data_IF_814625856987
#
_entry.id   IF_814625856987
#
_cell.length_a   1.000
_cell.length_b   1.000
_cell.length_c   1.000
_cell.angle_alpha   90.00
_cell.angle_beta   90.00
_cell.angle_gamma   90.00
#
_symmetry.space_group_name_H-M   'P 1'
#
loop_
_entity.id
_entity.type
_entity.pdbx_description
1 polymer ?
#
# COMPACT_ATOMS: atom_id res chain seq x y z
N UNK A 1 -2.69 20.10 4.70
CA UNK A 1 -2.98 19.57 6.33
C UNK A 1 -4.65 19.40 5.95
N UNK A 2 -5.18 17.97 6.60
CA UNK A 2 -6.29 17.47 6.45
C UNK A 2 -7.30 17.98 7.10
N UNK A 3 -8.46 18.34 6.88
CA UNK A 3 -9.42 19.31 7.90
C UNK A 3 -9.83 18.38 8.82
N UNK A 4 -10.00 19.09 10.58
CA UNK A 4 -9.75 18.21 11.68
C UNK A 4 -10.90 17.30 11.98
N UNK A 5 -12.15 17.51 10.72
CA UNK A 5 -13.33 17.27 10.90
C UNK A 5 -13.14 15.93 10.03
N UNK A 6 -12.49 15.76 8.88
CA UNK A 6 -12.14 14.99 8.28
C UNK A 6 -11.18 14.24 8.98
N UNK A 7 -10.09 14.18 9.77
CA UNK A 7 -9.36 13.32 10.56
C UNK A 7 -9.88 12.63 11.86
N UNK A 8 -10.61 13.18 12.23
CA UNK A 8 -11.76 13.09 13.41
C UNK A 8 -12.42 12.23 13.05
N UNK A 9 -13.27 11.97 11.93
CA UNK A 9 -13.96 10.70 11.01
C UNK A 9 -13.29 9.49 10.83
N UNK A 10 -12.23 10.07 10.22
CA UNK A 10 -11.00 8.78 9.46
C UNK A 10 -10.57 8.32 10.61
N UNK A 11 -10.40 8.70 11.84
CA UNK A 11 -9.78 8.04 12.66
C UNK A 11 -11.00 6.73 13.59
N UNK A 12 -11.88 7.23 13.03
CA UNK A 12 -13.03 6.78 13.95
C UNK A 12 -13.21 5.04 13.05
N UNK A 13 -12.29 5.03 12.63
CA UNK A 13 -12.43 3.88 11.14
C UNK A 13 -10.65 3.04 10.88
N UNK A 14 -9.86 3.57 11.89
CA UNK A 14 -8.24 3.71 11.46
C UNK A 14 -8.32 1.74 11.72
N UNK A 15 -9.21 1.62 13.07
CA UNK A 15 -9.27 -0.14 13.07
C UNK A 15 -8.99 -0.78 12.40
N UNK A 16 -10.00 -0.42 11.23
CA UNK A 16 -10.48 -1.12 9.98
C UNK A 16 -9.50 -1.17 8.74
N UNK A 17 -8.59 0.16 8.74
CA UNK A 17 -7.40 -0.07 7.75
C UNK A 17 -6.48 -1.25 7.34
N UNK A 18 -6.07 -1.61 8.15
CA UNK A 18 -5.00 -2.70 8.32
C UNK A 18 -5.81 -4.23 7.89
N UNK A 19 -5.22 -4.54 6.75
CA UNK A 19 -4.92 -6.11 6.43
C UNK A 19 -3.89 -6.56 6.81
N UNK A 20 -4.36 -7.65 7.59
CA UNK A 20 -3.24 -8.47 8.57
C UNK A 20 -2.67 -9.14 7.91
N UNK A 21 -1.07 -9.22 8.45
CA UNK A 21 -0.67 -9.90 7.96
C UNK A 21 -0.55 -11.52 7.18
N UNK A 22 -1.50 -12.15 8.39
CA UNK A 22 -2.03 -13.38 8.29
C UNK A 22 -2.79 -13.71 7.26
N UNK A 23 -3.32 -12.91 6.35
CA UNK A 23 -4.69 -12.81 5.29
C UNK A 23 -3.55 -12.56 3.92
N UNK A 24 -2.19 -11.88 3.86
CA UNK A 24 -1.75 -11.07 3.09
C UNK A 24 -0.70 -12.41 2.27
N UNK A 25 -1.11 -12.64 1.08
CA UNK A 25 -0.36 -13.45 0.24
C UNK A 25 1.15 -12.59 0.11
N UNK A 26 2.43 -13.86 0.74
CA UNK A 26 3.84 -13.36 0.27
C UNK A 26 4.81 -14.32 0.26
N UNK A 27 5.50 -13.84 -0.01
CA UNK A 27 7.10 -14.69 -0.35
C UNK A 27 8.28 -14.48 0.27
N UNK A 28 8.87 -15.24 0.18
CA UNK A 28 10.49 -15.76 0.73
C UNK A 28 11.40 -14.83 -0.07
N UNK A 29 12.69 -14.05 1.04
CA UNK A 29 13.71 -13.76 -0.42
C UNK A 29 14.41 -14.35 -0.72
N UNK A 30 13.93 -16.26 -0.15
CA UNK A 30 15.14 -17.13 -0.59
C UNK A 30 14.59 -17.91 -1.47
N UNK A 31 12.98 -18.07 -1.68
CA UNK A 31 12.73 -18.66 -2.98
C UNK A 31 12.91 -18.35 -4.00
N UNK A 32 12.75 -19.55 -4.56
CA UNK A 32 13.03 -18.98 -6.29
C UNK A 32 12.06 -18.29 -6.91
N UNK A 33 11.90 -17.94 -8.16
CA UNK A 33 11.27 -17.03 -9.22
C UNK A 33 9.73 -17.88 -9.43
N UNK A 34 10.57 -19.05 -10.02
CA UNK A 34 9.31 -20.31 -10.27
C UNK A 34 8.24 -20.03 -9.29
N UNK A 35 8.64 -20.44 -7.81
CA UNK A 35 7.12 -20.41 -6.57
C UNK A 35 6.57 -19.08 -6.31
N UNK A 36 7.48 -17.99 -7.12
CA UNK A 36 6.59 -16.65 -6.80
C UNK A 36 5.95 -16.43 -7.77
N UNK A 37 6.06 -17.05 -8.98
CA UNK A 37 5.44 -16.76 -10.41
C UNK A 37 4.04 -17.70 -10.02
N UNK A 38 4.20 -18.59 -9.56
CA UNK A 38 3.20 -19.72 -9.02
C UNK A 38 2.05 -18.33 -8.26
N UNK A 39 2.72 -18.24 -7.17
CA UNK A 39 1.71 -17.35 -6.51
C UNK A 39 0.85 -16.11 -6.99
N UNK A 40 2.11 -15.14 -7.65
CA UNK A 40 1.75 -14.33 -8.29
C UNK A 40 1.08 -14.32 -9.11
N UNK A 41 0.62 -15.45 -10.19
CA UNK A 41 -0.68 -15.91 -10.48
C UNK A 41 -1.96 -15.77 -10.37
N UNK A 42 -1.80 -16.29 -8.86
CA UNK A 42 -3.18 -16.71 -8.09
C UNK A 42 -3.93 -15.60 -7.35
N UNK A 43 -2.76 -14.09 -6.74
CA UNK A 43 -3.22 -13.19 -6.35
C UNK A 43 -3.99 -12.20 -7.05
N UNK A 44 -4.68 -11.28 -6.49
CA UNK A 44 -4.88 -10.17 -7.53
C UNK A 44 -4.56 -9.13 -7.33
N UNK A 45 -3.55 -8.83 -6.42
CA UNK A 45 -2.64 -7.78 -6.23
C UNK A 45 -1.15 -7.42 -7.51
N UNK A 46 -0.99 -5.97 -7.81
CA UNK A 46 0.53 -6.17 -8.39
C UNK A 46 1.71 -6.61 -8.24
N UNK A 47 1.34 -6.49 -6.77
CA UNK A 47 2.78 -6.88 -6.27
C UNK A 47 2.68 -7.54 -5.04
N UNK A 48 3.14 -8.26 -4.41
CA UNK A 48 3.66 -8.77 -2.65
C UNK A 48 4.72 -8.35 -2.15
N UNK A 49 4.26 -8.54 -0.68
CA UNK A 49 5.78 -8.38 0.15
C UNK A 49 6.34 -9.51 -0.23
N UNK A 50 8.19 -9.62 0.07
CA UNK A 50 8.77 -10.20 0.37
C UNK A 50 9.44 -10.50 1.41
N UNK A 51 9.26 -11.80 1.94
CA UNK A 51 10.03 -11.54 3.81
C UNK A 51 11.02 -12.54 3.80
N UNK A 52 11.65 -12.46 5.45
CA UNK A 52 12.79 -12.93 5.52
C UNK A 52 12.02 -14.41 6.31
N UNK A 53 12.55 -15.49 7.13
CA UNK A 53 12.19 -16.59 7.98
C UNK A 53 11.80 -16.03 9.10
N UNK A 54 12.13 -14.80 9.27
CA UNK A 54 11.89 -14.52 10.75
C UNK A 54 10.89 -13.45 10.67
N UNK A 55 9.99 -12.95 9.38
CA UNK A 55 9.04 -12.17 9.20
C UNK A 55 9.42 -10.75 8.74
N UNK A 56 10.63 -10.50 8.85
CA UNK A 56 11.07 -9.23 8.59
C UNK A 56 10.88 -8.46 7.22
N UNK A 57 10.66 -7.25 6.83
CA UNK A 57 9.78 -7.21 5.64
C UNK A 57 11.56 -6.99 4.74
N UNK A 58 11.43 -7.25 3.81
CA UNK A 58 12.45 -7.43 2.63
C UNK A 58 12.58 -6.13 1.24
N UNK A 59 11.18 -6.59 0.74
CA UNK A 59 11.11 -5.78 -0.58
C UNK A 59 9.61 -6.30 -1.33
N UNK A 60 9.17 -5.56 -2.07
CA UNK A 60 7.98 -5.94 -3.03
C UNK A 60 8.57 -7.07 -4.43
N UNK A 61 7.45 -7.54 -5.03
CA UNK A 61 7.90 -8.29 -6.16
C UNK A 61 6.80 -8.15 -6.89
N UNK A 62 6.82 -7.71 -7.91
CA UNK A 62 6.10 -8.26 -9.09
C UNK A 62 5.85 -8.93 -10.01
N UNK A 63 4.59 -8.96 -10.86
CA UNK A 63 4.57 -10.56 -11.93
C UNK A 63 5.90 -9.30 -13.00
N UNK A 64 5.49 -8.06 -13.26
CA UNK A 64 6.75 -7.63 -13.96
C UNK A 64 8.05 -7.42 -13.97
N UNK A 65 8.42 -7.70 -12.76
CA UNK A 65 9.72 -7.91 -12.62
C UNK A 65 9.93 -9.32 -12.94
N UNK A 66 9.14 -10.27 -12.77
CA UNK A 66 9.67 -11.54 -12.79
C UNK A 66 9.54 -11.85 -14.58
N UNK A 67 8.82 -11.16 -15.11
CA UNK A 67 8.83 -11.28 -16.67
C UNK A 67 9.64 -10.92 -17.48
N UNK A 68 10.35 -9.71 -16.84
CA UNK A 68 11.45 -8.56 -17.08
C UNK A 68 13.00 -9.69 -16.92
N UNK A 69 12.70 -11.09 -15.70
CA UNK A 69 13.83 -11.71 -15.97
C UNK A 69 13.98 -12.54 -16.75
N UNK A 70 12.85 -12.98 -17.64
CA UNK A 70 12.19 -14.09 -18.86
C UNK A 70 12.66 -13.48 -20.25
N UNK A 71 12.52 -11.91 -20.22
CA UNK A 71 13.14 -11.29 -21.86
C UNK A 71 14.78 -11.53 -21.91
N UNK A 72 14.99 -11.96 -22.79
CA UNK A 72 16.37 -12.19 -23.70
C UNK A 72 16.22 -11.92 -25.71
N UNK A 73 17.49 -11.40 -25.75
CA UNK A 73 17.63 -11.69 -27.15
C UNK A 73 16.62 -11.99 -28.09
N UNK A 74 16.46 -13.54 -28.14
CA UNK A 74 15.38 -14.29 -28.92
C UNK A 74 14.50 -14.67 -28.25
N UNK A 75 13.76 -14.15 -27.37
CA UNK A 75 12.57 -14.04 -26.67
C UNK A 75 12.45 -14.06 -25.53
N UNK A 76 11.43 -14.90 -24.82
CA UNK A 76 10.81 -15.34 -23.69
C UNK A 76 11.85 -16.77 -23.27
N UNK A 77 12.54 -16.07 -22.17
CA UNK A 77 13.45 -17.70 -21.38
C UNK A 77 12.49 -17.62 -20.18
N UNK A 78 11.69 -18.88 -20.21
CA UNK A 78 11.28 -19.19 -18.50
C UNK A 78 12.27 -20.22 -17.56
N UNK A 79 13.32 -20.10 -17.67
CA UNK A 79 14.51 -21.67 -17.35
C UNK A 79 14.95 -20.34 -16.20
N UNK A 80 14.77 -18.76 -16.48
CA UNK A 80 15.54 -18.02 -15.66
C UNK A 80 15.00 -18.10 -14.33
N UNK A 81 13.47 -18.29 -14.00
CA UNK A 81 12.61 -18.70 -12.75
C UNK A 81 13.23 -19.45 -12.20
N UNK A 82 13.52 -20.82 -12.73
CA UNK A 82 14.25 -21.61 -11.75
C UNK A 82 15.87 -21.16 -11.57
N UNK A 83 16.32 -20.34 -11.86
CA UNK A 83 17.77 -20.09 -11.64
C UNK A 83 18.13 -19.00 -10.42
N UNK A 84 17.02 -18.08 -10.54
CA UNK A 84 16.83 -16.79 -9.94
C UNK A 84 16.56 -16.55 -8.44
N UNK A 85 16.74 -16.46 -7.61
CA UNK A 85 15.79 -16.09 -6.48
C UNK A 85 15.30 -14.77 -5.83
N UNK A 86 14.18 -14.71 -5.14
CA UNK A 86 13.63 -13.45 -5.16
C UNK A 86 13.82 -12.48 -4.96
N UNK A 87 14.94 -12.40 -3.90
CA UNK A 87 15.94 -11.72 -3.00
C UNK A 87 16.50 -10.78 -4.58
N UNK A 88 16.88 -11.69 -5.31
CA UNK A 88 17.70 -11.06 -6.94
C UNK A 88 16.78 -10.44 -8.06
N UNK A 89 16.15 -10.25 -7.37
CA UNK A 89 14.70 -9.47 -8.50
C UNK A 89 14.40 -8.58 -7.98
N UNK A 90 13.53 -9.05 -6.32
CA UNK A 90 12.85 -7.51 -5.31
C UNK A 90 12.94 -6.40 -6.05
N UNK A 91 12.18 -5.29 -5.35
CA UNK A 91 12.45 -4.09 -5.20
C UNK A 91 12.63 -3.91 -3.64
N UNK A 92 13.77 -3.56 -3.29
CA UNK A 92 14.31 -3.15 -1.72
C UNK A 92 14.07 -1.92 -1.10
N UNK A 93 13.41 -0.64 -2.25
CA UNK A 93 13.43 0.74 -1.44
C UNK A 93 12.09 1.05 -1.68
N UNK A 94 11.29 0.52 -0.48
CA UNK A 94 9.77 0.55 -0.43
C UNK A 94 9.86 1.18 0.78
N UNK A 95 8.95 2.40 0.52
CA UNK A 95 8.42 3.07 1.70
C UNK A 95 7.25 2.16 2.52
N UNK A 96 8.25 2.12 3.88
CA UNK A 96 7.12 1.67 5.41
C UNK A 96 6.46 2.64 6.37
N UNK A 97 4.94 2.29 6.92
CA UNK A 97 4.74 2.97 7.74
C UNK A 97 4.46 2.21 9.23
N UNK A 98 4.16 2.91 10.35
CA UNK A 98 4.17 1.66 11.62
C UNK A 98 2.79 2.70 11.98
N UNK A 99 2.38 1.96 12.64
CA UNK A 99 1.33 2.47 13.93
C UNK A 99 1.85 3.34 15.03
N UNK A 100 1.27 4.14 15.56
CA UNK A 100 -0.36 4.71 15.11
C UNK A 100 -0.23 5.85 13.38
N UNK A 101 -0.88 5.40 12.97
CA UNK A 101 -1.23 6.01 11.34
C UNK A 101 -1.74 7.87 11.50
N UNK A 102 -0.58 7.83 10.27
CA UNK A 102 -1.11 9.60 10.04
C UNK A 102 -1.85 9.39 9.01
N UNK A 103 -2.90 10.05 9.22
CA UNK A 103 -3.96 9.56 8.40
C UNK A 103 -3.35 10.84 6.65
N UNK A 104 -3.07 11.86 6.84
CA UNK A 104 -2.33 12.64 6.12
C UNK A 104 -0.98 12.14 5.23
N UNK A 105 0.02 11.21 5.78
CA UNK A 105 0.56 10.97 5.66
C UNK A 105 0.68 9.43 4.59
N UNK A 106 -0.92 8.57 4.77
CA UNK A 106 -1.13 7.41 4.70
C UNK A 106 -1.95 8.19 2.88
N UNK A 107 -2.35 9.22 3.15
CA UNK A 107 -3.61 9.40 1.80
C UNK A 107 -2.50 9.98 0.89
N UNK A 108 -1.50 10.87 1.14
CA UNK A 108 -0.15 11.08 0.62
C UNK A 108 0.41 10.08 -0.57
N UNK A 109 0.81 8.63 0.15
CA UNK A 109 1.75 8.13 -0.01
C UNK A 109 0.76 6.99 -0.79
N UNK A 110 -0.77 7.04 -0.85
CA UNK A 110 -1.59 6.00 -1.43
C UNK A 110 -1.95 6.53 -2.93
N UNK A 111 -1.37 8.06 -3.16
CA UNK A 111 -1.46 8.65 -4.41
C UNK A 111 -0.73 7.55 -5.37
N UNK A 112 0.58 7.72 -5.33
CA UNK A 112 1.70 7.05 -6.08
C UNK A 112 1.68 5.21 -6.02
N UNK A 113 1.32 4.73 -4.53
CA UNK A 113 1.63 3.51 -4.29
C UNK A 113 -0.31 2.60 -4.21
N UNK A 114 -0.17 1.47 -4.77
CA UNK A 114 -1.35 0.68 -4.88
C UNK A 114 -1.64 0.48 -3.15
N UNK A 115 -1.06 -0.06 -2.25
CA UNK A 115 -0.89 -0.41 -0.88
C UNK A 115 0.70 0.18 -0.50
N UNK A 116 0.38 0.20 0.86
CA UNK A 116 1.62 0.60 1.98
C UNK A 116 1.86 -0.71 2.86
N UNK A 117 2.93 -0.90 2.89
CA UNK A 117 3.40 -2.06 4.17
C UNK A 117 3.60 -1.21 5.28
N UNK A 118 2.71 -2.27 6.65
CA UNK A 118 2.77 -1.91 7.53
C UNK A 118 3.99 -2.65 8.30
N UNK A 119 4.85 -2.08 9.42
CA UNK A 119 5.65 -3.04 10.16
C UNK A 119 5.75 -2.61 11.30
N UNK A 120 6.60 -3.39 12.26
CA UNK A 120 6.54 -2.74 13.94
C UNK A 120 7.92 -2.10 14.04
N UNK A 121 8.26 -1.68 15.14
CA UNK A 121 9.87 -1.08 14.99
C UNK A 121 10.91 -2.16 14.84
N UNK A 122 10.65 -3.34 15.02
CA UNK A 122 11.81 -4.53 15.18
C UNK A 122 11.54 -4.87 13.07
N UNK A 123 11.08 -4.02 12.23
CA UNK A 123 10.81 -4.13 11.20
C UNK A 123 10.21 -6.07 10.48
N UNK A 124 9.62 -5.92 11.58
CA UNK A 124 8.29 -7.31 11.35
C UNK A 124 6.98 -6.66 10.21
N UNK A 125 6.87 -7.13 9.56
CA UNK A 125 5.56 -7.08 8.77
C UNK A 125 4.27 -7.53 9.53
N UNK A 126 3.32 -6.54 9.37
CA UNK A 126 2.41 -6.63 10.46
C UNK A 126 1.02 -6.30 9.23
N UNK A 127 1.05 -6.43 8.30
CA UNK A 127 0.14 -5.82 7.16
C UNK A 127 0.40 -5.00 6.51
N UNK A 128 -0.54 -4.84 5.41
CA UNK A 128 -1.08 -3.74 4.54
C UNK A 128 -2.30 -3.11 4.35
N UNK A 129 -1.55 -1.52 4.42
CA UNK A 129 -3.10 -0.54 3.76
C UNK A 129 -3.12 -0.21 2.41
N UNK A 130 -4.44 -0.67 2.38
CA UNK A 130 -4.84 -0.72 0.47
C UNK A 130 -5.50 0.71 0.39
N UNK A 131 -5.64 1.20 -1.33
CA UNK A 131 -6.65 2.20 -1.57
C UNK A 131 -7.61 1.70 -1.28
N UNK A 132 -8.25 0.47 -1.69
CA UNK A 132 -9.17 0.17 -1.16
C UNK A 132 -9.90 0.46 0.13
N UNK A 133 -9.54 -0.01 0.80
CA UNK A 133 -9.71 0.31 2.23
C UNK A 133 -9.45 1.54 3.15
N UNK A 134 -8.76 2.44 2.53
CA UNK A 134 -9.06 3.97 2.47
C UNK A 134 -9.94 4.93 1.68
N UNK A 135 -10.02 4.23 0.78
CA UNK A 135 -11.45 4.73 -0.26
C UNK A 135 -12.96 4.14 0.46
N UNK A 136 -13.08 3.54 1.36
CA UNK A 136 -14.05 3.13 1.95
C UNK A 136 -14.22 3.79 3.15
N UNK A 137 -13.01 4.60 3.74
CA UNK A 137 -12.98 5.37 4.87
C UNK A 137 -13.31 6.89 3.95
N UNK A 138 -12.86 7.18 2.72
CA UNK A 138 -13.30 8.44 2.56
C UNK A 138 -14.43 8.32 2.04
N UNK A 139 -14.85 7.39 1.77
CA UNK A 139 -16.73 6.93 1.59
C UNK A 139 -17.48 7.50 2.79
N UNK A 140 -17.21 7.15 3.74
CA UNK A 140 -17.81 7.12 5.11
C UNK A 140 -17.42 8.60 6.08
N UNK A 141 -16.69 9.61 5.18
CA UNK A 141 -17.04 11.13 5.36
C UNK A 141 -17.49 11.72 5.04
N UNK A 142 -17.60 11.31 3.64
CA UNK A 142 -18.36 11.80 2.44
C UNK A 142 -19.98 11.38 2.48
N UNK A 143 -20.41 10.51 3.22
CA UNK A 143 -21.76 10.52 4.09
C UNK A 143 -22.18 11.19 5.27
N UNK A 144 -21.11 10.94 6.16
CA UNK A 144 -21.77 11.39 7.78
C UNK A 144 -20.93 13.01 8.14
N UNK A 145 -20.11 13.26 7.27
CA UNK A 145 -19.37 14.72 7.96
C UNK A 145 -20.59 16.10 7.83
N UNK A 146 -21.78 15.99 7.43
CA UNK A 146 -23.16 17.13 7.27
C UNK A 146 -23.63 16.07 8.78
N UNK A 147 -23.56 14.83 8.96
CA UNK A 147 -24.39 14.37 10.52
C UNK A 147 -24.02 15.00 11.46
N UNK A 148 -22.59 15.25 11.57
CA UNK A 148 -21.91 15.43 13.07
C UNK A 148 -21.74 16.84 12.96
N UNK A 149 -21.15 17.17 11.42
CA UNK A 149 -21.00 18.64 11.49
C UNK A 149 -21.77 19.77 10.73
N UNK A 150 -21.49 20.98 11.02
CA UNK A 150 -22.52 21.95 9.91
C UNK A 150 -21.44 22.13 9.11
N UNK A 151 -21.65 22.11 7.49
CA UNK A 151 -20.55 23.02 6.79
C UNK A 151 -21.34 23.70 5.88
N UNK A 152 -20.49 25.06 5.94
CA UNK A 152 -21.08 26.02 5.01
C UNK A 152 -20.06 26.62 4.58
N UNK A 153 -20.26 27.45 2.89
CA UNK A 153 -19.43 27.96 2.34
C UNK A 153 -18.68 29.65 3.28
N UNK A 154 -17.79 29.53 3.32
CA UNK A 154 -16.67 30.74 4.17
C UNK A 154 -17.17 32.15 3.02
N UNK A 155 -17.75 32.94 3.70
CA UNK A 155 -18.58 34.09 2.87
C UNK A 155 -16.71 34.92 2.71
N UNK A 156 -16.85 35.16 1.19
CA UNK A 156 -16.08 36.35 0.55
C UNK A 156 -16.46 37.34 0.63
N UNK A 157 -16.27 37.78 2.08
CA UNK A 157 -16.26 39.84 1.95
C UNK A 157 -15.83 40.29 0.50
N UNK A 158 -16.61 40.22 -0.60
CA UNK A 158 -15.77 41.52 -1.61
C UNK A 158 -16.24 43.13 -0.91
N UNK A 159 -14.62 43.24 -0.41
CA UNK A 159 -14.69 44.42 -0.88
C UNK A 159 -14.89 45.27 -1.55
N UNK A 160 -15.86 45.71 -1.89
CA UNK A 160 -16.71 46.91 -2.72
C UNK A 160 -15.35 47.98 -2.54
N UNK A 161 -14.82 47.70 -3.63
CA UNK A 161 -14.29 49.15 -3.71
C UNK A 161 -14.61 50.06 -4.73
N UNK A 162 -15.78 50.61 -4.61
CA UNK A 162 -16.06 51.47 -4.91
C UNK A 162 -14.88 52.81 -4.43
N UNK A 163 -14.58 53.67 -6.23
CA UNK A 163 -14.06 54.70 -5.93
C UNK A 163 -14.03 54.55 -7.93
#
# INVERSE_FOLDING_TARGET
VIAKSVEHLLGQRQDRFLIPAEIVANVQDTNHLDHAFLVLTKIKYSKIPVLDKHQHFKGLLSLAMLTETMLGLNGIDPSTLGRKKVADVMQTEVPTIQLPYDAEEILHLLIDQPFLVVVNRDNIFTGIVTRREIMKGINFVAHELEKDYTVSPKIQTVLDTKN
#
